data_IF_092269904846
#
_entry.id   IF_092269904846
#
_cell.length_a   1.000
_cell.length_b   1.000
_cell.length_c   1.000
_cell.angle_alpha   90.00
_cell.angle_beta   90.00
_cell.angle_gamma   90.00
#
_symmetry.space_group_name_H-M   'P 1'
#
loop_
_entity.id
_entity.type
_entity.pdbx_description
1 polymer ?
#
# COMPACT_ATOMS: atom_id res chain seq x y z
N UNK A 1 -21.53 -32.79 -8.73
CA UNK A 1 -20.80 -31.96 -7.85
C UNK A 1 -21.88 -30.89 -8.11
N UNK A 2 -21.59 -30.00 -6.69
CA UNK A 2 -21.91 -28.47 -7.00
C UNK A 2 -21.74 -27.59 -7.26
N UNK A 3 -20.24 -27.70 -7.71
CA UNK A 3 -19.33 -26.68 -8.48
C UNK A 3 -19.88 -26.33 -9.50
N UNK A 4 -19.68 -25.79 -10.08
CA UNK A 4 -20.34 -24.71 -11.75
C UNK A 4 -19.38 -23.85 -12.11
N UNK A 5 -18.97 -24.31 -13.63
CA UNK A 5 -18.35 -23.08 -14.29
C UNK A 5 -19.28 -21.88 -14.40
N UNK A 6 -18.84 -20.63 -14.57
CA UNK A 6 -19.58 -19.58 -14.40
C UNK A 6 -19.94 -19.35 -16.22
N UNK A 7 -21.26 -19.40 -16.61
CA UNK A 7 -21.59 -19.13 -17.85
C UNK A 7 -20.28 -17.75 -18.56
N UNK A 8 -20.20 -17.54 -19.91
CA UNK A 8 -19.60 -16.84 -20.65
C UNK A 8 -19.57 -15.41 -20.39
N UNK A 9 -21.03 -15.44 -20.09
CA UNK A 9 -21.58 -13.68 -19.95
C UNK A 9 -20.73 -13.54 -18.58
N UNK A 10 -20.90 -13.99 -17.03
CA UNK A 10 -20.47 -14.22 -16.12
C UNK A 10 -19.28 -13.68 -16.51
N UNK A 11 -18.32 -14.15 -17.23
CA UNK A 11 -16.32 -14.56 -17.31
C UNK A 11 -16.19 -12.79 -18.03
N UNK A 12 -17.42 -12.51 -19.05
CA UNK A 12 -17.19 -11.27 -19.35
C UNK A 12 -17.12 -10.37 -18.91
N UNK A 13 -18.23 -10.46 -17.20
CA UNK A 13 -18.22 -9.25 -16.73
C UNK A 13 -16.76 -8.86 -15.79
N UNK A 14 -16.10 -9.64 -15.51
CA UNK A 14 -14.99 -9.83 -14.80
C UNK A 14 -14.07 -8.95 -15.81
N UNK A 15 -13.28 -8.07 -15.40
CA UNK A 15 -12.27 -7.31 -15.61
C UNK A 15 -10.71 -7.90 -15.56
N UNK A 16 -10.23 -7.91 -16.55
CA UNK A 16 -8.72 -8.82 -16.91
C UNK A 16 -8.22 -7.73 -16.46
N UNK A 17 -6.68 -8.45 -15.64
CA UNK A 17 -5.81 -7.22 -15.70
C UNK A 17 -4.58 -8.36 -15.66
N UNK A 18 -3.41 -7.41 -16.27
CA UNK A 18 -2.04 -7.94 -16.84
C UNK A 18 -1.33 -8.70 -15.73
N UNK A 19 -0.44 -9.68 -15.50
CA UNK A 19 0.42 -10.23 -14.60
C UNK A 19 1.21 -8.81 -14.30
N UNK A 20 1.84 -8.56 -13.56
CA UNK A 20 2.48 -6.98 -12.75
C UNK A 20 4.01 -8.55 -12.14
N UNK A 21 5.06 -7.64 -12.29
CA UNK A 21 6.50 -8.52 -12.12
C UNK A 21 7.48 -7.21 -11.76
N UNK A 22 7.42 -7.04 -10.74
CA UNK A 22 8.66 -5.99 -9.86
C UNK A 22 9.63 -5.98 -9.46
N UNK A 23 10.71 -6.31 -10.35
CA UNK A 23 12.02 -6.94 -10.28
C UNK A 23 13.17 -5.98 -9.29
N UNK A 24 14.18 -6.52 -8.75
CA UNK A 24 14.80 -5.58 -7.57
C UNK A 24 14.21 -4.76 -6.67
N UNK A 25 13.22 -5.13 -6.09
CA UNK A 25 12.58 -4.04 -4.90
C UNK A 25 13.75 -3.66 -4.02
N UNK A 26 14.59 -4.65 -3.52
CA UNK A 26 15.14 -4.52 -2.47
C UNK A 26 16.34 -3.07 -2.96
N UNK A 27 16.17 -2.81 -4.50
CA UNK A 27 17.09 -1.47 -4.48
C UNK A 27 16.20 -0.55 -5.25
N UNK A 28 14.99 -0.19 -5.01
CA UNK A 28 13.83 0.41 -5.30
C UNK A 28 14.49 2.16 -5.10
N UNK A 29 15.26 2.52 -4.47
CA UNK A 29 16.07 3.51 -4.09
C UNK A 29 16.90 3.97 -5.30
N UNK A 30 17.18 3.17 -5.76
CA UNK A 30 17.92 3.22 -7.42
C UNK A 30 17.30 3.25 -8.73
N UNK A 31 15.92 2.92 -8.28
CA UNK A 31 15.52 3.51 -9.61
C UNK A 31 14.10 4.05 -9.35
N UNK A 32 13.86 4.38 -8.05
CA UNK A 32 12.68 5.18 -7.38
C UNK A 32 12.04 6.03 -8.68
N UNK A 33 12.83 6.78 -9.02
CA UNK A 33 12.79 8.02 -10.34
C UNK A 33 11.98 7.33 -11.50
N UNK A 34 11.87 5.96 -11.82
CA UNK A 34 11.20 5.44 -12.78
C UNK A 34 10.06 5.38 -12.71
N UNK A 35 9.19 5.60 -11.19
CA UNK A 35 7.91 5.02 -11.31
C UNK A 35 7.15 6.47 -11.34
N UNK A 36 6.23 6.28 -11.71
CA UNK A 36 4.81 7.54 -12.55
C UNK A 36 4.26 7.78 -10.69
N UNK A 37 4.88 8.42 -9.77
CA UNK A 37 4.35 8.12 -8.48
C UNK A 37 3.08 9.85 -8.63
N UNK A 38 2.18 9.84 -8.29
CA UNK A 38 1.26 10.61 -7.55
C UNK A 38 0.79 11.22 -6.42
N UNK A 39 0.64 12.34 -6.51
CA UNK A 39 0.46 13.00 -5.16
C UNK A 39 -0.49 11.98 -4.29
N UNK A 40 -0.33 11.95 -2.80
CA UNK A 40 -1.21 11.10 -1.99
C UNK A 40 -1.61 11.98 -0.84
N UNK A 41 -0.51 12.53 -0.49
CA UNK A 41 -0.60 13.19 1.16
C UNK A 41 0.65 14.26 1.02
N UNK A 42 0.06 14.69 2.76
CA UNK A 42 1.57 15.61 3.40
C UNK A 42 3.00 15.07 3.08
N UNK A 43 3.72 15.17 2.28
CA UNK A 43 4.98 14.74 1.49
C UNK A 43 4.88 13.32 1.27
N UNK A 44 4.03 12.69 0.60
CA UNK A 44 3.21 11.62 0.47
C UNK A 44 3.15 11.05 -1.11
N UNK A 45 3.26 9.85 -1.80
CA UNK A 45 3.29 10.25 -2.95
C UNK A 45 3.29 8.83 -3.21
N UNK A 46 2.39 8.10 -4.06
CA UNK A 46 1.48 6.55 -4.11
C UNK A 46 1.53 6.13 -5.78
N UNK A 47 1.95 5.07 -5.98
CA UNK A 47 2.12 4.54 -7.40
C UNK A 47 1.09 3.33 -7.06
N UNK A 48 0.16 2.89 -7.70
CA UNK A 48 -1.58 2.02 -7.81
C UNK A 48 -0.60 1.01 -8.28
N UNK A 49 -0.41 -0.49 -7.77
CA UNK A 49 0.35 -1.77 -8.42
C UNK A 49 -1.52 -2.03 -9.28
N UNK A 50 -2.63 -2.26 -8.21
CA UNK A 50 -3.60 -2.27 -8.91
C UNK A 50 -4.60 -1.80 -7.24
N UNK A 51 -6.07 -1.63 -7.67
CA UNK A 51 -6.96 -1.23 -6.91
C UNK A 51 -7.29 0.76 -7.47
N UNK A 52 -8.50 0.71 -6.50
CA UNK A 52 -8.83 2.07 -7.12
C UNK A 52 -8.37 2.93 -5.47
N UNK A 53 -8.16 2.30 -4.68
CA UNK A 53 -7.95 2.97 -3.11
C UNK A 53 -9.18 3.27 -2.47
N UNK A 54 -9.94 3.04 -3.23
CA UNK A 54 -11.65 3.30 -2.65
C UNK A 54 -13.03 2.26 -2.45
N UNK A 55 -12.81 1.13 -2.68
CA UNK A 55 -13.32 0.23 -3.00
C UNK A 55 -12.28 -1.55 -3.30
N UNK A 56 -12.20 -2.03 -2.45
CA UNK A 56 -11.45 -3.31 -2.78
C UNK A 56 -10.16 -3.50 -2.51
N UNK A 57 -9.30 -4.19 -2.70
CA UNK A 57 -8.11 -4.52 -2.54
C UNK A 57 -7.60 -3.81 -3.13
N UNK A 58 -6.57 -3.55 -2.63
CA UNK A 58 -5.30 -2.54 -3.46
C UNK A 58 -3.96 -2.61 -3.16
N UNK A 59 -3.02 -2.50 -3.75
CA UNK A 59 -1.45 -2.82 -3.82
C UNK A 59 -0.99 -1.48 -4.40
N UNK A 60 -0.37 -0.89 -3.32
CA UNK A 60 0.46 0.60 -3.94
C UNK A 60 2.08 0.63 -3.42
N UNK A 61 2.61 1.08 -4.17
CA UNK A 61 3.90 1.60 -3.43
C UNK A 61 3.52 3.08 -2.75
N UNK A 62 4.42 3.50 -2.04
CA UNK A 62 4.33 4.57 -0.95
C UNK A 62 5.50 5.36 -1.15
N UNK A 63 5.49 5.98 -1.65
CA UNK A 63 6.93 7.04 -1.06
C UNK A 63 7.12 8.38 0.13
N UNK A 64 7.30 8.40 1.59
CA UNK A 64 7.26 9.26 1.98
C UNK A 64 8.72 10.11 1.77
N UNK A 65 8.50 11.59 1.46
CA UNK A 65 9.68 12.44 1.49
C UNK A 65 9.82 12.78 2.46
N UNK A 66 11.18 13.19 3.03
CA UNK A 66 11.39 13.88 4.03
C UNK A 66 10.22 14.24 5.05
N UNK A 67 10.10 13.94 6.10
CA UNK A 67 9.56 14.50 7.22
C UNK A 67 7.29 14.28 6.49
N UNK A 68 7.47 13.61 5.54
CA UNK A 68 6.11 12.65 5.13
C UNK A 68 5.44 12.00 6.09
N UNK A 69 4.03 12.58 5.92
CA UNK A 69 3.49 12.06 6.98
C UNK A 69 1.74 11.51 6.37
N UNK A 70 1.30 10.27 6.95
CA UNK A 70 -0.06 9.94 6.27
C UNK A 70 -0.70 9.98 8.04
N UNK A 71 -2.06 11.17 7.54
CA UNK A 71 -2.55 11.02 9.24
C UNK A 71 -3.42 9.69 9.87
N UNK A 72 -3.66 10.25 11.18
CA UNK A 72 -4.64 8.63 11.87
C UNK A 72 -5.76 8.30 11.03
N UNK A 73 -5.17 7.05 11.03
CA UNK A 73 -6.15 5.78 9.79
C UNK A 73 -6.83 4.79 10.58
N UNK A 74 -8.08 4.12 10.50
CA UNK A 74 -8.55 3.12 10.83
C UNK A 74 -8.41 2.46 9.64
N UNK A 75 -7.76 0.89 9.92
CA UNK A 75 -7.52 -0.44 9.32
C UNK A 75 -8.90 -1.13 9.31
N UNK A 76 -9.98 -1.26 8.55
CA UNK A 76 -11.27 -2.15 8.15
C UNK A 76 -11.03 -3.39 8.12
N UNK A 77 -9.79 -3.86 7.18
CA UNK A 77 -9.31 -5.44 6.34
C UNK A 77 -7.55 -5.07 7.28
N UNK A 78 -7.42 -6.14 6.78
CA UNK A 78 -5.70 -6.66 6.65
C UNK A 78 -5.06 -5.55 5.94
N UNK A 79 -3.81 -5.62 6.89
CA UNK A 79 -3.23 -4.34 6.03
C UNK A 79 -1.33 -4.81 6.11
N UNK A 80 -0.94 -5.18 5.49
CA UNK A 80 0.51 -5.64 5.04
C UNK A 80 1.42 -4.44 4.71
N UNK A 81 2.41 -3.98 5.51
CA UNK A 81 3.40 -2.86 4.59
C UNK A 81 4.83 -3.67 4.74
N UNK A 82 5.61 -3.65 3.74
CA UNK A 82 6.96 -3.99 3.24
C UNK A 82 7.52 -2.90 3.44
N UNK A 83 8.52 -2.77 4.20
CA UNK A 83 9.62 -1.77 4.24
C UNK A 83 10.23 -1.99 3.37
N UNK A 84 10.74 -1.08 2.30
CA UNK A 84 11.87 -0.92 1.01
C UNK A 84 13.18 -0.10 1.49
N UNK A 85 12.77 0.32 1.50
CA UNK A 85 13.99 1.25 1.69
C UNK A 85 13.58 2.53 2.96
N UNK A 86 14.50 2.99 3.41
CA UNK A 86 14.43 3.89 4.96
C UNK A 86 13.84 3.78 5.68
N UNK A 87 13.15 4.19 6.35
CA UNK A 87 12.17 3.84 7.55
C UNK A 87 10.99 4.57 7.88
N UNK A 88 9.70 3.56 8.62
CA UNK A 88 8.71 4.67 9.07
C UNK A 88 8.58 4.68 9.95
N UNK A 89 7.90 5.67 11.17
CA UNK A 89 7.53 5.39 12.38
C UNK A 89 6.03 5.21 12.83
N UNK A 90 5.60 4.94 13.49
CA UNK A 90 4.05 5.02 14.15
C UNK A 90 4.01 4.60 15.47
N UNK A 91 2.80 4.87 16.25
CA UNK A 91 2.77 4.84 17.57
C UNK A 91 3.64 3.26 18.48
N UNK A 92 3.90 2.46 17.20
CA UNK A 92 4.45 1.26 18.13
C UNK A 92 6.05 1.18 17.35
N UNK A 93 6.51 2.40 16.86
CA UNK A 93 7.97 2.13 17.03
C UNK A 93 8.46 2.52 15.40
N UNK A 94 9.53 2.01 15.38
CA UNK A 94 10.57 2.49 14.17
C UNK A 94 9.93 1.01 13.32
N UNK A 95 10.12 0.94 12.03
CA UNK A 95 9.72 0.00 11.30
C UNK A 95 10.94 0.09 10.02
N UNK A 96 11.86 -0.14 9.70
CA UNK A 96 13.10 -0.38 9.21
C UNK A 96 13.34 -0.88 7.73
N UNK A 97 14.21 -0.72 6.26
CA UNK A 97 13.74 -1.57 5.46
C UNK A 97 14.25 -3.17 5.56
N UNK A 98 13.75 -3.94 4.78
CA UNK A 98 12.97 -5.20 5.18
C UNK A 98 12.55 -5.85 5.99
N UNK A 99 11.61 -4.94 7.07
CA UNK A 99 10.52 -5.46 7.94
C UNK A 99 9.51 -5.35 7.38
N UNK A 100 8.63 -6.57 7.65
CA UNK A 100 7.14 -6.27 7.71
C UNK A 100 6.48 -6.17 8.32
N UNK A 101 5.04 -5.63 8.80
CA UNK A 101 4.19 -4.90 9.79
C UNK A 101 3.13 -5.08 9.14
N UNK A 102 1.99 -6.04 9.80
CA UNK A 102 0.90 -6.57 9.59
C UNK A 102 0.10 -6.02 10.50
N UNK A 103 -1.02 -5.10 10.30
CA UNK A 103 -1.80 -4.35 10.99
C UNK A 103 -3.04 -4.67 10.67
N UNK A 104 -3.66 -5.41 11.62
CA UNK A 104 -5.25 -6.51 11.92
C UNK A 104 -5.97 -5.71 11.75
N UNK A 105 -7.43 -6.27 10.98
CA UNK A 105 -8.58 -5.38 11.02
C UNK A 105 -8.78 -4.40 12.58
N UNK A 106 -9.62 -3.03 12.23
CA UNK A 106 -9.55 -2.68 13.60
C UNK A 106 -8.74 -1.91 14.25
N UNK A 107 -7.09 -2.24 14.38
CA UNK A 107 -5.91 -1.30 14.01
C UNK A 107 -6.06 0.08 13.81
N UNK A 108 -5.35 1.31 14.40
CA UNK A 108 -5.58 2.72 13.95
C UNK A 108 -3.84 2.89 14.53
N UNK A 109 -3.48 3.78 13.44
CA UNK A 109 -2.22 4.50 13.24
C UNK A 109 -2.34 6.02 12.17
N UNK A 110 -1.10 6.65 12.46
CA UNK A 110 -0.71 7.69 12.27
C UNK A 110 0.46 7.33 11.97
N UNK A 111 1.23 8.13 10.29
CA UNK A 111 2.97 6.90 10.06
C UNK A 111 3.32 8.60 10.01
N UNK A 112 4.81 8.59 10.15
CA UNK A 112 5.97 9.81 9.44
C UNK A 112 7.15 9.06 9.04
N UNK A 113 7.32 9.51 8.38
CA UNK A 113 9.40 9.32 8.13
C UNK A 113 9.89 10.25 8.32
N UNK A 114 11.06 10.70 8.69
CA UNK A 114 11.89 11.35 9.27
C UNK A 114 12.74 12.15 8.33
N UNK A 115 13.54 10.80 7.61
CA UNK A 115 14.43 10.75 6.45
C UNK A 115 13.78 10.63 4.95
N UNK A 116 12.38 10.55 4.95
CA UNK A 116 12.06 8.97 3.71
C UNK A 116 11.84 7.96 3.87
N UNK A 117 11.11 7.41 2.90
CA UNK A 117 11.16 5.86 3.01
C UNK A 117 10.25 5.48 1.62
N UNK A 118 10.45 4.39 1.02
CA UNK A 118 9.59 3.37 0.34
C UNK A 118 8.83 2.21 0.81
N UNK A 119 7.75 2.22 0.40
CA UNK A 119 6.51 0.76 1.22
C UNK A 119 5.88 0.05 0.34
N UNK A 120 5.94 -0.81 0.32
CA UNK A 120 4.75 -1.73 -0.32
C UNK A 120 3.69 -1.90 0.56
N UNK A 121 2.90 -1.17 0.14
CA UNK A 121 1.31 -1.36 0.89
C UNK A 121 0.33 -2.36 0.57
N UNK A 122 -0.25 -3.39 0.71
CA UNK A 122 -1.12 -3.92 0.24
C UNK A 122 -2.45 -4.57 1.38
N UNK A 123 -3.61 -4.05 1.42
CA UNK A 123 -4.54 -4.00 2.03
C UNK A 123 -6.02 -4.47 1.64
N UNK A 124 -6.67 -5.42 1.98
CA UNK A 124 -8.19 -5.79 1.59
C UNK A 124 -8.96 -4.65 1.54
N UNK A 125 -9.34 -4.20 2.43
CA UNK A 125 -9.85 -2.49 2.07
C UNK A 125 -9.28 -1.34 2.35
N UNK A 126 -9.77 -0.35 1.79
CA UNK A 126 -9.12 1.02 1.94
C UNK A 126 -9.51 1.20 3.52
N UNK A 127 -8.44 2.15 3.75
CA UNK A 127 -8.68 2.94 5.55
C UNK A 127 -9.56 3.71 5.12
N UNK A 128 -10.14 4.12 6.36
CA UNK A 128 -10.92 4.81 7.15
C UNK A 128 -9.70 6.16 7.76
N UNK A 129 -9.93 7.60 7.46
CA UNK A 129 -9.20 8.68 8.09
C UNK A 129 -9.66 9.07 8.93
N UNK A 130 -9.68 8.81 10.50
CA UNK A 130 -10.08 9.75 11.54
C UNK A 130 -10.09 11.38 11.82
N UNK A 131 -11.04 11.78 12.39
CA UNK A 131 -10.86 13.09 12.92
C UNK A 131 -10.06 13.03 13.56
N UNK A 132 -9.58 14.52 13.36
CA UNK A 132 -8.27 14.35 14.96
C UNK A 132 -8.74 15.43 16.11
#
# INVERSE_FOLDING_TARGET
MGWRVSSPTDHAALPTYPRTELNNLHRIAEWQHEIPWQPFGDGVEIHRLYGDGVTGATAALIRFLKAGKVSLHEHPGYEHIFVLAGSQTDQNGVSRAGSLVINPPGTRHSITSDSGCIVLAIYEKPVVFLPV
#
